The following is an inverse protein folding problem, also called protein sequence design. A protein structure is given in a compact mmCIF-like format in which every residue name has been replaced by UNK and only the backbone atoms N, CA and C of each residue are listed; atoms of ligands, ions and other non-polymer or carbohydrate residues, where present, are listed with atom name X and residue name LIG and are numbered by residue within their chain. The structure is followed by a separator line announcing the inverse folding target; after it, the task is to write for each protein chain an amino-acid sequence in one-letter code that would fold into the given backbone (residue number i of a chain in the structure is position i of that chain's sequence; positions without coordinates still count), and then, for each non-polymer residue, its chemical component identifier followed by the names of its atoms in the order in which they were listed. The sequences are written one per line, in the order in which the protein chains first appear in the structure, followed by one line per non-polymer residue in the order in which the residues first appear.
data_IF_210784523751
#
_entry.id   IF_210784523751
#
_cell.length_a   1.000
_cell.length_b   1.000
_cell.length_c   1.000
_cell.angle_alpha   90.00
_cell.angle_beta   90.00
_cell.angle_gamma   90.00
#
_symmetry.space_group_name_H-M   'P 1'
#
loop_
_entity.id
_entity.type
_entity.pdbx_description
1 polymer ?
#
# COMPACT_ATOMS: atom_id res chain seq x y z
N UNK A 1 32.99 8.53 3.46
CA UNK A 1 31.73 7.28 2.96
C UNK A 1 30.88 7.59 2.72
N UNK A 2 30.65 8.28 4.63
CA UNK A 2 28.94 8.65 4.84
C UNK A 2 28.00 9.17 3.67
N UNK A 3 28.82 10.49 2.93
CA UNK A 3 28.00 11.19 1.73
C UNK A 3 27.12 10.08 0.73
N UNK A 4 28.23 9.12 0.26
CA UNK A 4 27.60 8.18 -0.74
C UNK A 4 26.48 7.30 -0.27
N UNK A 5 26.91 6.86 1.64
CA UNK A 5 26.27 6.11 1.48
C UNK A 5 24.33 6.33 2.04
N UNK A 6 24.36 7.66 2.00
CA UNK A 6 22.68 8.30 2.31
C UNK A 6 22.49 8.61 0.87
N UNK A 7 23.17 8.86 -0.26
CA UNK A 7 22.83 9.06 -1.95
C UNK A 7 21.82 7.69 -2.28
N UNK A 8 22.81 6.44 -2.00
CA UNK A 8 21.99 5.69 -2.43
C UNK A 8 21.69 4.68 -2.19
N UNK A 9 21.16 4.87 -0.57
CA UNK A 9 20.29 4.32 0.36
C UNK A 9 18.95 4.02 0.07
N UNK A 10 17.95 4.88 -0.61
CA UNK A 10 16.68 4.92 -0.98
C UNK A 10 17.07 3.79 -2.46
N UNK A 11 17.83 3.92 -3.21
CA UNK A 11 17.61 3.34 -4.35
C UNK A 11 18.03 1.66 -4.14
N UNK A 12 18.92 1.91 -3.32
CA UNK A 12 19.51 0.15 -3.01
C UNK A 12 18.64 -0.86 -2.29
N UNK A 13 17.92 0.06 -1.14
CA UNK A 13 16.46 -0.20 -0.56
C UNK A 13 15.45 -0.88 -1.01
N UNK A 14 15.31 0.09 -2.51
CA UNK A 14 14.29 0.01 -3.60
C UNK A 14 14.59 -1.78 -4.42
N UNK A 15 15.74 -1.32 -5.08
CA UNK A 15 16.32 -2.44 -5.36
C UNK A 15 15.89 -3.95 -4.29
N UNK A 16 16.15 -3.54 -3.24
CA UNK A 16 16.14 -4.64 -2.22
C UNK A 16 14.92 -5.70 -1.75
N UNK A 17 13.57 -3.92 -1.65
CA UNK A 17 12.36 -4.12 -1.37
C UNK A 17 11.78 -4.76 -3.20
N UNK A 18 11.95 -4.44 -3.86
CA UNK A 18 11.64 -5.21 -5.37
C UNK A 18 11.76 -6.56 -5.44
N UNK A 19 13.18 -6.86 -5.03
CA UNK A 19 13.68 -8.28 -5.19
C UNK A 19 13.10 -9.11 -4.16
N UNK A 20 12.92 -8.72 -2.82
CA UNK A 20 12.09 -9.32 -1.83
C UNK A 20 10.73 -9.04 -2.41
N UNK A 21 10.00 -8.32 -2.49
CA UNK A 21 8.60 -8.54 -3.02
C UNK A 21 8.39 -9.59 -4.09
N UNK A 22 9.14 -10.01 -5.15
CA UNK A 22 9.23 -10.30 -6.71
C UNK A 22 9.35 -12.17 -5.22
N UNK A 23 10.72 -12.43 -4.77
CA UNK A 23 10.48 -13.43 -4.11
C UNK A 23 9.38 -14.19 -3.67
N UNK A 24 9.33 -13.17 -2.46
CA UNK A 24 7.82 -13.30 -1.52
C UNK A 24 6.64 -14.30 -2.13
N UNK A 25 5.77 -13.43 -3.22
CA UNK A 25 5.15 -13.91 -3.74
C UNK A 25 5.50 -15.09 -5.15
N UNK A 26 6.70 -15.36 -5.77
CA UNK A 26 7.36 -16.20 -6.41
C UNK A 26 7.38 -17.23 -5.53
N UNK A 27 7.94 -17.75 -4.53
CA UNK A 27 8.25 -18.87 -3.64
C UNK A 27 7.36 -18.99 -2.60
N UNK A 28 5.85 -17.80 -2.84
CA UNK A 28 4.22 -18.38 -2.13
C UNK A 28 4.76 -18.22 -0.89
N UNK A 29 6.04 -17.78 0.06
CA UNK A 29 6.20 -17.30 1.29
C UNK A 29 4.82 -16.58 1.91
N UNK A 30 4.02 -15.86 1.08
CA UNK A 30 2.89 -15.14 1.51
C UNK A 30 1.94 -15.87 0.73
N UNK A 31 0.63 -15.49 0.77
CA UNK A 31 -0.71 -15.50 -0.06
C UNK A 31 -0.74 -14.50 -0.60
N UNK A 32 -1.52 -14.60 -1.66
CA UNK A 32 -1.74 -13.16 -2.90
C UNK A 32 -2.09 -11.72 -2.03
N UNK A 33 -1.40 -10.81 -2.70
CA UNK A 33 -0.83 -9.65 -2.30
C UNK A 33 -2.16 -8.77 -1.55
N UNK A 34 -3.40 -8.96 -1.98
CA UNK A 34 -4.91 -8.90 -1.57
C UNK A 34 -5.48 -9.56 -0.38
N UNK A 35 -5.33 -8.96 0.58
CA UNK A 35 -5.90 -10.43 1.44
C UNK A 35 -5.81 -10.07 3.23
N UNK A 36 -6.73 -10.43 4.31
CA UNK A 36 -7.05 -10.01 5.42
C UNK A 36 -6.95 -8.19 5.17
N UNK A 37 -6.91 -7.68 5.78
CA UNK A 37 -7.15 -6.26 5.84
C UNK A 37 -6.79 -5.10 4.65
N UNK A 38 -5.64 -5.88 4.01
CA UNK A 38 -5.43 -5.38 2.49
C UNK A 38 -6.59 -5.87 1.64
N UNK A 39 -7.65 -6.45 2.13
CA UNK A 39 -8.77 -6.61 1.21
C UNK A 39 -9.85 -5.25 1.16
N UNK A 40 -9.94 -5.53 2.84
CA UNK A 40 -11.34 -4.31 3.42
C UNK A 40 -10.62 -2.85 2.94
N UNK A 41 -9.45 -2.49 3.11
CA UNK A 41 -8.95 -1.47 2.06
C UNK A 41 -8.86 -1.46 1.14
N UNK A 42 -8.92 -2.30 -0.22
CA UNK A 42 -8.81 -2.59 -1.45
C UNK A 42 -10.15 -2.44 -2.01
N UNK A 43 -11.23 -3.08 -1.57
CA UNK A 43 -12.52 -3.34 -2.10
C UNK A 43 -13.56 -2.15 -2.26
N UNK A 44 -13.19 -1.30 -2.10
CA UNK A 44 -14.17 0.30 -3.00
C UNK A 44 -13.59 0.51 -4.35
N UNK A 45 -12.54 0.02 -4.45
CA UNK A 45 -12.02 0.25 -5.91
C UNK A 45 -12.92 -0.76 -7.13
N UNK A 46 -12.98 -2.39 -6.92
CA UNK A 46 -13.63 -2.71 -7.82
C UNK A 46 -15.04 -2.87 -7.17
N UNK A 47 -15.55 -2.69 -6.37
CA UNK A 47 -16.99 -1.93 -5.83
C UNK A 47 -17.74 -1.08 -6.79
N UNK A 48 -16.58 0.46 -6.59
CA UNK A 48 -16.60 1.04 -7.50
C UNK A 48 -17.06 1.00 -9.22
N UNK A 49 -15.62 0.82 -9.32
CA UNK A 49 -15.02 0.98 -10.81
C UNK A 49 -15.82 -0.53 -11.82
N UNK A 50 -15.61 -1.18 -11.13
CA UNK A 50 -16.06 -2.44 -11.81
C UNK A 50 -17.64 -2.79 -11.76
N UNK A 51 -18.44 -2.80 -10.47
CA UNK A 51 -19.25 -3.37 -10.69
C UNK A 51 -20.82 -2.11 -10.13
N UNK A 52 -19.55 -0.78 -10.39
CA UNK A 52 -20.59 0.75 -10.35
C UNK A 52 -21.44 0.12 -9.28
N UNK A 53 -21.31 0.08 -8.03
CA UNK A 53 -22.27 -0.16 -6.64
C UNK A 53 -20.91 0.25 -5.39
N UNK A 54 -20.58 1.04 -5.01
CA UNK A 54 -20.28 1.43 -4.17
C UNK A 54 -21.03 1.24 -2.47
N UNK A 55 -21.88 0.50 -2.57
CA UNK A 55 -22.78 -0.10 -1.53
C UNK A 55 -22.26 -1.61 -0.98
N UNK A 56 -21.46 -2.04 -2.12
CA UNK A 56 -20.83 -3.02 -1.90
C UNK A 56 -22.53 -4.43 -1.66
N UNK A 57 -22.74 -4.20 -2.24
CA UNK A 57 -24.25 -5.16 -2.44
C UNK A 57 -24.19 -5.79 -3.79
N UNK A 58 -22.98 -5.58 -4.85
CA UNK A 58 -23.65 -6.24 -6.10
C UNK A 58 -22.51 -7.01 -5.94
N UNK A 59 -21.49 -6.56 -5.44
CA UNK A 59 -19.56 -7.29 -4.91
C UNK A 59 -20.21 -8.40 -4.12
N UNK A 60 -20.55 -7.60 -3.11
CA UNK A 60 -20.79 -9.41 -2.08
C UNK A 60 -21.55 -10.37 -2.58
N UNK A 61 -23.03 -10.02 -3.45
CA UNK A 61 -23.71 -11.19 -4.25
C UNK A 61 -22.64 -11.97 -5.10
N UNK A 62 -21.70 -11.65 -6.21
CA UNK A 62 -21.02 -12.61 -7.27
C UNK A 62 -19.72 -12.90 -6.60
N UNK A 63 -19.27 -12.40 -5.38
CA UNK A 63 -18.17 -13.21 -4.76
C UNK A 63 -18.37 -14.11 -3.58
N UNK A 64 -19.49 -13.43 -3.03
CA UNK A 64 -19.17 -14.48 -1.46
C UNK A 64 -21.10 -14.91 -1.15
N UNK A 65 -22.17 -14.91 -2.23
CA UNK A 65 -23.27 -15.23 -2.53
C UNK A 65 -24.01 -14.39 -1.55
N UNK A 66 -23.82 -13.21 -1.21
CA UNK A 66 -24.48 -12.12 -0.33
C UNK A 66 -24.36 -11.70 0.67
N UNK A 67 -23.09 -12.63 1.28
CA UNK A 67 -22.49 -12.24 2.67
C UNK A 67 -20.72 -12.27 2.79
N UNK A 68 -20.35 -11.23 3.02
CA UNK A 68 -19.08 -11.23 3.37
C UNK A 68 -18.12 -12.20 4.44
N UNK A 69 -17.02 -12.43 4.22
CA UNK A 69 -16.74 -13.26 5.12
C UNK A 69 -16.32 -12.67 6.84
N UNK A 70 -15.82 -13.17 7.57
CA UNK A 70 -15.63 -12.38 8.43
C UNK A 70 -14.34 -11.52 9.05
N UNK A 71 -13.38 -12.27 7.79
CA UNK A 71 -11.70 -11.72 7.75
C UNK A 71 -12.10 -9.56 6.85
N UNK A 72 -13.12 -9.83 6.75
CA UNK A 72 -13.21 -8.32 6.19
C UNK A 72 -13.67 -7.39 7.03
N UNK A 73 -14.08 -7.82 8.13
CA UNK A 73 -14.77 -7.32 9.17
C UNK A 73 -15.67 -6.04 8.25
N UNK A 74 -15.81 -6.53 7.52
CA UNK A 74 -17.38 -5.81 6.61
C UNK A 74 -18.41 -6.90 6.41
N UNK A 75 -19.61 -5.52 7.84
CA UNK A 75 -20.66 -6.07 8.19
C UNK A 75 -21.70 -5.16 7.64
N UNK A 76 -23.00 -6.37 8.32
CA UNK A 76 -24.24 -4.97 7.88
C UNK A 76 -24.74 -4.31 8.98
N UNK A 77 -24.85 -3.22 8.75
CA UNK A 77 -25.17 -2.05 10.23
C UNK A 77 -26.37 -2.30 10.58
N UNK A 78 -27.10 -2.21 11.72
CA UNK A 78 -28.13 -3.49 12.16
C UNK A 78 -29.53 -2.23 11.56
N UNK A 79 -29.26 -0.81 12.04
CA UNK A 79 -30.78 0.07 11.27
C UNK A 79 -30.56 0.55 9.75
N UNK A 80 -29.69 0.21 8.87
CA UNK A 80 -29.80 0.51 7.70
C UNK A 80 -29.72 -1.00 6.67
N UNK A 81 -29.37 -2.10 7.05
CA UNK A 81 -28.86 -3.27 6.40
C UNK A 81 -27.82 -3.04 5.29
N UNK A 82 -27.40 -1.98 5.88
CA UNK A 82 -26.06 -1.43 4.61
C UNK A 82 -25.32 -2.04 4.75
N UNK A 83 -24.26 -2.65 4.07
CA UNK A 83 -22.80 -2.80 4.43
C UNK A 83 -21.76 -1.33 4.60
N UNK A 84 -20.65 -2.04 5.86
CA UNK A 84 -20.53 -1.47 6.12
C UNK A 84 -19.38 -1.67 6.51
N UNK A 85 -18.04 -1.04 6.02
CA UNK A 85 -16.40 -1.52 6.01
C UNK A 85 -15.90 -0.91 7.45
N UNK A 86 -15.07 -1.87 7.99
CA UNK A 86 -14.48 -1.02 9.22
C UNK A 86 -13.47 -0.51 8.53
N UNK A 87 -12.63 -0.75 7.46
CA UNK A 87 -11.77 0.06 7.27
C UNK A 87 -11.98 1.37 6.14
N UNK A 88 -11.37 2.36 6.95
CA UNK A 88 -11.87 3.53 5.77
C UNK A 88 -11.11 3.94 4.44
N UNK A 89 -11.78 3.88 3.71
CA UNK A 89 -11.39 4.36 2.16
C UNK A 89 -9.98 5.21 1.63
N UNK A 90 -9.56 5.69 2.91
CA UNK A 90 -8.02 6.57 2.63
C UNK A 90 -7.32 5.57 1.84
N UNK A 91 -6.91 4.18 1.75
CA UNK A 91 -5.86 3.38 1.36
C UNK A 91 -6.20 2.91 0.17
N UNK A 92 -7.27 2.82 -0.18
CA UNK A 92 -8.22 2.30 -1.73
C UNK A 92 -7.99 3.73 -2.57
N UNK A 93 -7.50 5.23 -1.95
CA UNK A 93 -7.11 6.29 -3.23
C UNK A 93 -5.90 6.19 -3.33
N UNK A 94 -5.07 5.70 -2.17
CA UNK A 94 -3.69 5.44 -2.65
C UNK A 94 -3.43 4.33 -3.54
N UNK A 95 -4.51 3.73 -3.69
CA UNK A 95 -4.03 1.97 -4.62
C UNK A 95 -4.98 2.40 -6.03
N UNK A 96 -5.82 3.44 -5.75
CA UNK A 96 -6.25 3.78 -6.85
C UNK A 96 -5.32 3.93 -8.54
N UNK A 97 -4.71 4.94 -8.80
CA UNK A 97 -3.23 5.13 -9.80
C UNK A 97 -2.81 3.33 -10.13
N UNK A 98 -2.36 2.98 -9.08
CA UNK A 98 -2.00 1.65 -9.50
C UNK A 98 -3.04 0.43 -10.20
N UNK A 99 -4.10 0.58 -9.49
CA UNK A 99 -5.45 -0.18 -9.97
C UNK A 99 -5.87 0.13 -11.70
N UNK A 100 -6.21 1.31 -11.56
CA UNK A 100 -5.93 1.53 -13.40
C UNK A 100 -5.08 0.67 -14.44
N UNK A 101 -3.70 0.84 -13.58
CA UNK A 101 -2.64 0.38 -14.18
C UNK A 101 -3.25 -1.47 -14.29
N UNK A 102 -3.11 -1.87 -13.29
CA UNK A 102 -3.88 -3.39 -13.09
C UNK A 102 -4.74 -3.68 -14.08
N UNK A 103 -5.87 -2.73 -14.09
CA UNK A 103 -7.34 -2.58 -14.77
C UNK A 103 -6.46 -2.98 -16.77
N UNK A 104 -5.95 -1.82 -17.25
CA UNK A 104 -5.23 -1.60 -17.96
C UNK A 104 -4.67 -2.89 -18.51
N UNK A 105 -3.40 -3.51 -17.66
CA UNK A 105 -3.01 -4.81 -18.00
C UNK A 105 -4.09 -6.04 -18.12
N UNK A 106 -4.53 -6.03 -17.56
CA UNK A 106 -5.59 -6.93 -17.28
C UNK A 106 -6.75 -7.07 -18.74
N UNK A 107 -7.08 -6.46 -19.59
CA UNK A 107 -7.50 -5.45 -20.72
C UNK A 107 -6.60 -5.91 -21.66
N UNK A 108 -5.31 -5.64 -21.56
CA UNK A 108 -4.51 -6.04 -22.76
C UNK A 108 -3.93 -7.00 -23.03
N UNK A 109 -4.42 -8.28 -21.45
CA UNK A 109 -3.56 -9.36 -21.77
C UNK A 109 -4.77 -10.32 -22.01
N UNK A 110 -6.10 -10.05 -21.89
CA UNK A 110 -6.99 -10.77 -22.32
C UNK A 110 -7.29 -11.65 -20.33
N UNK A 111 -6.98 -11.40 -19.38
CA UNK A 111 -7.25 -11.40 -17.95
C UNK A 111 -8.42 -11.34 -17.59
N UNK A 112 -8.89 -11.71 -16.81
CA UNK A 112 -10.08 -11.44 -15.79
C UNK A 112 -10.27 -9.95 -15.16
N UNK A 113 -11.07 -9.02 -15.38
CA UNK A 113 -11.34 -7.70 -15.20
C UNK A 113 -11.62 -7.57 -13.95
N UNK A 114 -11.96 -8.27 -13.17
CA UNK A 114 -12.91 -8.40 -11.65
C UNK A 114 -12.11 -7.59 -10.65
N UNK A 115 -11.18 -7.09 -10.73
CA UNK A 115 -10.90 -6.14 -9.98
C UNK A 115 -9.85 -7.29 -8.76
N UNK A 116 -9.68 -8.14 -9.03
CA UNK A 116 -8.70 -9.46 -7.94
C UNK A 116 -8.10 -10.07 -8.47
N UNK A 117 -7.78 -10.10 -10.15
CA UNK A 117 -7.14 -11.34 -10.93
C UNK A 117 -5.60 -10.51 -11.07
N UNK A 118 -4.61 -11.64 -11.19
CA UNK A 118 -3.09 -11.31 -11.33
C UNK A 118 -2.75 -9.90 -11.15
N UNK A 119 -3.21 -9.15 -11.55
CA UNK A 119 -2.61 -7.44 -12.29
C UNK A 119 -2.81 -6.88 -11.20
N UNK A 120 -4.19 -6.74 -10.93
CA UNK A 120 -5.07 -6.31 -9.68
C UNK A 120 -3.79 -6.45 -8.19
N UNK A 121 -3.54 -7.78 -8.06
CA UNK A 121 -3.21 -8.20 -6.95
C UNK A 121 -1.45 -7.83 -6.79
N UNK A 122 -1.00 -7.52 -7.96
CA UNK A 122 0.16 -7.36 -7.97
C UNK A 122 0.62 -5.54 -7.96
N UNK A 123 -0.64 -4.84 -8.62
CA UNK A 123 -0.29 -3.39 -8.78
C UNK A 123 -0.46 -2.65 -7.19
N UNK A 124 -2.10 -3.67 -6.17
CA UNK A 124 -2.37 -3.07 -5.10
C UNK A 124 -0.84 -3.09 -4.21
N UNK A 125 -0.16 -4.22 -4.28
CA UNK A 125 1.34 -4.78 -3.55
C UNK A 125 2.15 -3.56 -4.24
N UNK A 126 2.68 -3.55 -5.45
CA UNK A 126 3.65 -2.06 -6.02
C UNK A 126 3.08 -1.13 -5.57
N UNK A 127 1.95 -0.73 -5.29
CA UNK A 127 1.42 0.51 -4.88
C UNK A 127 1.83 0.97 -3.18
N UNK A 128 1.63 0.07 -2.09
CA UNK A 128 2.60 -0.34 -0.60
C UNK A 128 3.72 -0.19 -0.91
N UNK A 129 4.43 -0.86 -1.85
CA UNK A 129 6.20 -0.54 -2.36
C UNK A 129 6.57 0.75 -2.46
N UNK A 130 5.96 1.31 -3.55
CA UNK A 130 6.24 2.93 -3.98
C UNK A 130 5.90 3.48 -2.67
N UNK A 131 5.04 3.78 -1.54
CA UNK A 131 4.50 4.31 -0.76
C UNK A 131 5.84 4.36 0.66
N UNK A 132 6.18 3.10 0.68
CA UNK A 132 6.63 2.67 1.63
C UNK A 132 8.32 3.27 1.08
N UNK A 133 9.01 3.22 -0.08
CA UNK A 133 9.91 4.22 -0.55
C UNK A 133 10.07 5.52 -0.63
N UNK A 134 8.69 6.28 -1.28
CA UNK A 134 8.33 7.72 -0.86
C UNK A 134 8.30 8.01 0.36
N UNK A 135 8.15 7.34 1.29
CA UNK A 135 8.03 7.95 2.90
C UNK A 135 9.34 8.10 3.34
N UNK A 136 10.31 7.32 2.82
CA UNK A 136 11.81 6.76 2.88
C UNK A 136 12.82 8.72 2.72
N UNK A 137 11.94 8.47 1.25
CA UNK A 137 12.92 9.54 0.32
C UNK A 137 12.46 10.80 1.10
N UNK A 138 11.19 11.05 1.74
CA UNK A 138 10.76 12.40 2.25
C UNK A 138 11.47 12.71 3.75
N UNK A 139 11.68 11.27 4.43
CA UNK A 139 12.78 11.09 5.68
C UNK A 139 13.90 11.70 5.43
N UNK A 140 14.60 10.78 4.44
CA UNK A 140 15.67 11.05 4.30
C UNK A 140 16.40 12.47 3.86
N UNK A 141 15.50 13.67 3.31
CA UNK A 141 15.23 14.97 2.59
C UNK A 141 15.32 15.35 3.62
N UNK A 142 14.32 15.36 4.92
CA UNK A 142 14.63 16.04 6.25
C UNK A 142 15.79 15.43 6.81
N UNK A 143 16.28 14.50 7.07
CA UNK A 143 17.22 14.43 7.80
C UNK A 143 18.16 15.30 7.39
N UNK A 144 18.47 15.07 6.21
CA UNK A 144 20.01 15.85 5.51
C UNK A 144 19.91 17.32 5.64
N UNK A 145 18.76 17.97 5.92
CA UNK A 145 18.93 19.53 6.32
C UNK A 145 19.32 19.67 8.07
N UNK A 146 19.00 18.63 8.99
CA UNK A 146 19.39 19.46 10.28
C UNK A 146 20.23 18.43 10.81
N UNK A 147 20.36 16.93 10.40
CA UNK A 147 21.70 15.99 10.79
C UNK A 147 22.66 15.56 10.02
N UNK A 148 23.86 15.36 10.33
CA UNK A 148 25.08 15.06 10.10
C UNK A 148 24.77 13.36 8.82
N UNK A 149 25.08 13.48 7.90
CA UNK A 149 25.11 12.08 7.18
C UNK A 149 25.05 11.12 7.59
N UNK A 150 26.05 10.74 8.50
CA UNK A 150 26.02 9.22 9.82
C UNK A 150 24.99 9.22 10.60
N UNK A 151 24.36 10.44 10.86
CA UNK A 151 22.83 9.86 11.89
C UNK A 151 22.05 9.62 10.95
N UNK A 152 21.78 10.67 9.65
CA UNK A 152 20.76 10.29 8.66
C UNK A 152 20.87 8.98 8.16
N UNK A 153 21.83 8.47 7.94
CA UNK A 153 21.88 6.84 7.31
C UNK A 153 21.85 6.08 8.68
N UNK A 154 21.96 6.25 9.84
CA UNK A 154 21.74 5.05 10.77
C UNK A 154 20.35 5.14 10.81
N UNK A 155 19.63 6.77 11.21
CA UNK A 155 18.17 6.66 11.65
C UNK A 155 17.26 5.73 10.01
N UNK A 156 17.71 5.93 9.07
CA UNK A 156 17.29 5.79 8.32
C UNK A 156 17.53 3.90 7.52
N UNK A 157 18.37 3.59 8.15
CA UNK A 157 18.71 2.04 8.06
C UNK A 157 17.94 1.63 9.43
N UNK A 158 17.67 2.19 10.50
CA UNK A 158 17.38 1.78 11.83
C UNK A 158 15.31 1.88 11.55
N UNK A 159 14.76 2.59 10.78
CA UNK A 159 13.78 2.84 10.70
C UNK A 159 13.29 1.79 9.80
N UNK A 160 14.10 1.67 8.57
CA UNK A 160 13.90 0.31 7.78
C UNK A 160 14.12 -0.88 7.97
N UNK A 161 15.31 -1.70 8.42
CA UNK A 161 15.25 -2.58 9.25
C UNK A 161 15.21 -3.29 10.42
N UNK A 162 15.10 -2.05 11.46
CA UNK A 162 15.12 -2.14 12.75
C UNK A 162 13.43 -1.99 13.02
N UNK A 163 12.65 -1.91 12.58
CA UNK A 163 11.12 -1.56 12.64
C UNK A 163 10.25 -2.90 12.12
N UNK A 164 9.09 -3.15 11.73
CA UNK A 164 8.33 -3.51 10.49
C UNK A 164 8.22 -2.97 9.72
N UNK A 165 8.93 -1.69 9.14
CA UNK A 165 8.71 -1.17 8.11
C UNK A 165 8.72 -1.63 6.90
N UNK A 166 9.97 -2.25 6.61
CA UNK A 166 10.08 -3.31 5.35
C UNK A 166 9.02 -3.88 5.45
N UNK A 167 8.95 -5.06 6.26
CA UNK A 167 7.41 -6.07 5.94
C UNK A 167 6.50 -5.32 5.68
N UNK A 168 6.18 -4.42 6.17
CA UNK A 168 4.85 -3.85 6.02
C UNK A 168 4.99 -3.31 4.69
N UNK A 169 6.08 -2.96 3.64
CA UNK A 169 6.69 -2.26 2.65
C UNK A 169 6.91 -3.59 1.57
N UNK A 170 6.43 -4.71 1.94
CA UNK A 170 6.74 -5.62 0.90
C UNK A 170 5.94 -7.14 1.02
N UNK A 171 5.76 -7.86 2.17
CA UNK A 171 5.10 -8.93 2.59
C UNK A 171 3.71 -8.39 2.79
N UNK A 172 3.49 -7.73 3.76
CA UNK A 172 1.63 -7.10 3.74
C UNK A 172 1.19 -5.44 3.02
N UNK A 173 2.16 -5.43 2.19
CA UNK A 173 2.54 -4.19 1.18
C UNK A 173 1.07 -3.47 0.91
N UNK A 174 -0.39 -4.25 1.12
CA UNK A 174 -1.49 -4.00 0.93
C UNK A 174 -2.15 -3.68 1.95
N UNK A 175 -1.34 -3.21 2.68
CA UNK A 175 -1.93 -3.10 4.60
C UNK A 175 -1.72 -1.34 4.34
N UNK A 176 -2.80 -0.66 5.33
CA UNK A 176 -2.36 0.92 5.52
C UNK A 176 -1.08 1.23 5.74
N UNK A 177 -0.15 0.30 6.51
CA UNK A 177 1.05 0.83 7.22
C UNK A 177 1.91 1.81 6.07
N UNK A 178 2.10 1.13 5.25
CA UNK A 178 3.10 1.85 4.29
C UNK A 178 2.70 3.39 3.61
N UNK A 179 1.25 3.53 3.19
CA UNK A 179 0.50 4.26 2.82
C UNK A 179 0.27 5.10 3.94
N UNK A 180 0.39 5.13 5.21
CA UNK A 180 0.71 5.72 6.52
C UNK A 180 1.43 6.88 6.66
N UNK A 181 2.57 5.70 6.60
CA UNK A 181 3.92 5.84 6.97
C UNK A 181 4.25 7.14 5.71
N UNK A 182 4.29 7.00 4.83
CA UNK A 182 4.53 8.38 3.73
C UNK A 182 3.25 9.35 3.69
N UNK A 183 1.81 9.22 3.95
CA UNK A 183 1.33 10.87 4.09
C UNK A 183 2.04 11.11 5.32
N UNK A 184 2.23 10.34 6.28
CA UNK A 184 2.45 11.09 7.62
C UNK A 184 3.71 11.84 7.24
N UNK A 185 4.91 10.87 7.32
CA UNK A 185 5.87 11.57 6.60
C UNK A 185 5.75 13.16 5.54
N UNK A 186 5.02 12.59 5.10
CA UNK A 186 4.43 13.95 4.38
C UNK A 186 4.43 15.35 4.79
N UNK A 187 3.06 15.25 5.53
CA UNK A 187 2.75 15.63 6.52
C UNK A 187 3.48 16.65 7.13
N UNK A 188 4.62 15.69 8.27
CA UNK A 188 5.56 16.15 8.84
C UNK A 188 6.56 17.55 7.75
N UNK A 189 6.88 17.09 6.56
CA UNK A 189 7.91 17.44 6.17
C UNK A 189 6.91 18.92 5.22
N UNK A 190 5.73 19.06 5.19
CA UNK A 190 5.04 20.32 4.87
C UNK A 190 4.91 21.44 6.14
N UNK A 191 4.32 20.43 7.34
CA UNK A 191 4.38 21.36 8.64
C UNK A 191 5.81 22.16 8.63
N UNK A 192 6.95 21.28 8.58
CA UNK A 192 8.21 21.81 8.71
C UNK A 192 8.51 23.13 8.07
N UNK A 193 8.43 22.79 6.80
CA UNK A 193 8.99 23.84 6.02
C UNK A 193 7.60 24.79 5.69
N UNK A 194 6.41 24.48 6.64
CA UNK A 194 5.38 25.99 6.89
C UNK A 194 6.17 26.70 7.76
N UNK A 195 7.00 25.93 9.33
CA UNK A 195 7.58 27.06 10.11
C UNK A 195 9.13 27.91 9.61
N UNK A 196 9.43 27.38 8.57
CA UNK A 196 10.39 27.83 7.94
C UNK A 196 10.20 29.07 6.79
N UNK A 197 9.28 29.39 6.91
CA UNK A 197 8.53 30.74 6.07
C UNK A 197 8.11 31.63 7.00
#
# INVERSE_FOLDING_TARGET
MAARGVRHFIAATAVVAVAAYIAIYTFSFADAPIRSDGYSYYVYLPATFIYGDPSLEALSRDWYGGAFPDFTAIRRFPSTGRWLDACPIGAALLMFPFFGVGHLLSWWSNLPRDGFSFYYQHAAGLAGVTYFLCGLAIVRSMLRQRFSEGVALATLVALTWGTNLFHYGTFDATFSHASSFFLICGWIALVDRWWER
#
